data_IF_053872736083
#
_entry.id   IF_053872736083
#
_cell.length_a   1.000
_cell.length_b   1.000
_cell.length_c   1.000
_cell.angle_alpha   90.00
_cell.angle_beta   90.00
_cell.angle_gamma   90.00
#
_symmetry.space_group_name_H-M   'P 1'
#
loop_
_entity.id
_entity.type
_entity.pdbx_description
1 polymer ?
#
# COMPACT_ATOMS: atom_id res chain seq x y z
N UNK A 1 -10.62 7.30 8.19
CA UNK A 1 -11.39 8.68 9.08
C UNK A 1 -12.10 9.30 8.24
N UNK A 2 -13.45 9.07 7.72
CA UNK A 2 -13.86 9.58 6.51
C UNK A 2 -14.11 10.96 6.68
N UNK A 3 -14.54 11.67 7.85
CA UNK A 3 -15.11 13.30 8.00
C UNK A 3 -14.43 13.94 9.05
N UNK A 4 -13.31 13.11 9.07
CA UNK A 4 -12.26 14.28 9.74
C UNK A 4 -10.88 14.29 9.28
N UNK A 5 -9.81 15.49 9.77
CA UNK A 5 -8.68 16.04 9.33
C UNK A 5 -7.99 15.23 10.48
N UNK A 6 -6.51 14.69 10.31
CA UNK A 6 -5.82 13.95 10.75
C UNK A 6 -4.50 13.68 10.36
N UNK A 7 -3.54 14.01 11.07
CA UNK A 7 -1.85 13.95 10.61
C UNK A 7 -1.25 14.82 9.49
N UNK A 8 -2.01 15.83 9.66
CA UNK A 8 -1.92 17.19 8.40
C UNK A 8 -2.48 16.41 7.37
N UNK A 9 -2.97 15.40 6.93
CA UNK A 9 -4.13 15.24 6.13
C UNK A 9 -5.60 15.46 6.45
N UNK A 10 -5.97 16.22 4.81
CA UNK A 10 -6.98 16.75 5.00
C UNK A 10 -7.92 16.57 4.34
N UNK A 11 -7.64 16.06 3.25
CA UNK A 11 -8.35 14.81 1.64
C UNK A 11 -7.17 13.91 2.06
N UNK A 12 -7.85 12.99 1.71
CA UNK A 12 -7.09 11.45 1.60
C UNK A 12 -6.77 10.96 0.23
N UNK A 13 -6.24 11.31 -0.81
CA UNK A 13 -5.67 11.79 -1.95
C UNK A 13 -5.34 9.99 -2.34
N UNK A 14 -4.87 9.02 -1.68
CA UNK A 14 -4.45 7.77 -1.50
C UNK A 14 -5.94 7.06 -1.57
N UNK A 15 -6.83 7.12 -1.34
CA UNK A 15 -8.20 6.94 -1.04
C UNK A 15 -8.99 7.05 -2.39
N UNK A 16 -8.94 8.04 -2.64
CA UNK A 16 -9.19 8.95 -4.05
C UNK A 16 -8.87 7.75 -5.20
N UNK A 17 -7.79 8.03 -5.06
CA UNK A 17 -7.04 7.59 -6.17
C UNK A 17 -7.29 5.60 -6.34
N UNK A 18 -7.22 4.71 -5.14
CA UNK A 18 -7.58 3.56 -5.30
C UNK A 18 -9.50 3.40 -5.68
N UNK A 19 -9.76 4.17 -5.54
CA UNK A 19 -11.24 4.02 -5.51
C UNK A 19 -11.44 3.91 -6.94
N UNK A 20 -10.51 5.72 -7.65
CA UNK A 20 -10.29 5.70 -9.26
C UNK A 20 -10.06 4.44 -9.86
N UNK A 21 -9.07 3.21 -9.56
CA UNK A 21 -8.49 2.51 -9.87
C UNK A 21 -9.42 1.59 -10.13
N UNK A 22 -10.49 1.10 -8.65
CA UNK A 22 -11.50 0.48 -8.95
C UNK A 22 -12.53 0.54 -10.06
N UNK A 23 -12.64 2.38 -10.14
CA UNK A 23 -13.92 2.40 -10.79
C UNK A 23 -14.16 1.97 -12.05
N UNK A 24 -15.08 1.55 -12.59
CA UNK A 24 -15.71 0.78 -14.31
C UNK A 24 -14.84 -1.10 -13.63
N UNK A 25 -14.22 -1.37 -12.73
CA UNK A 25 -14.25 -2.67 -13.25
C UNK A 25 -12.55 -2.78 -13.68
N UNK A 26 -11.68 -1.54 -14.00
CA UNK A 26 -10.69 -0.86 -14.60
C UNK A 26 -9.35 -2.44 -13.65
N UNK A 27 -9.72 -2.12 -12.70
CA UNK A 27 -8.80 -3.06 -11.73
C UNK A 27 -9.96 -3.72 -10.67
N UNK A 28 -9.60 -5.01 -10.31
CA UNK A 28 -10.26 -5.91 -9.21
C UNK A 28 -9.37 -6.37 -8.24
N UNK A 29 -8.02 -5.73 -8.00
CA UNK A 29 -7.15 -6.40 -6.82
C UNK A 29 -6.09 -5.08 -6.80
N UNK A 30 -6.10 -4.48 -6.00
CA UNK A 30 -5.04 -3.13 -5.61
C UNK A 30 -4.56 -3.53 -4.41
N UNK A 31 -2.97 -3.46 -4.61
CA UNK A 31 -2.08 -3.82 -3.89
C UNK A 31 -1.65 -2.41 -2.85
N UNK A 32 -2.05 -1.71 -2.02
CA UNK A 32 -1.24 -0.51 -1.58
C UNK A 32 -0.21 -0.57 -0.15
N UNK A 33 0.72 -0.44 -0.88
CA UNK A 33 1.98 -0.37 0.06
C UNK A 33 2.27 1.17 0.56
N UNK A 34 2.45 1.49 1.81
CA UNK A 34 2.67 2.13 2.37
C UNK A 34 4.13 2.13 3.44
N UNK A 35 5.22 3.23 3.14
CA UNK A 35 6.56 2.92 3.49
C UNK A 35 6.67 4.58 4.49
N UNK A 36 5.41 4.79 4.63
CA UNK A 36 5.99 6.12 5.87
C UNK A 36 6.05 5.76 6.88
N UNK A 37 6.75 6.39 7.98
CA UNK A 37 7.16 6.11 9.42
C UNK A 37 5.88 5.72 9.94
N UNK A 38 4.61 6.76 9.98
CA UNK A 38 3.39 6.98 10.43
C UNK A 38 2.97 5.34 9.57
N UNK A 39 1.72 4.55 11.23
CA UNK A 39 0.56 3.94 10.36
C UNK A 39 -0.17 4.50 9.12
N UNK A 40 -0.20 4.33 8.10
CA UNK A 40 -1.53 4.63 6.98
C UNK A 40 -2.97 4.21 7.52
N UNK A 41 -2.93 4.30 8.51
CA UNK A 41 -4.27 4.63 9.44
C UNK A 41 -5.76 4.85 8.50
N UNK A 42 -5.67 6.19 7.71
CA UNK A 42 -6.95 6.37 6.91
C UNK A 42 -7.09 6.37 5.75
N UNK A 43 -6.17 5.04 5.38
CA UNK A 43 -6.01 4.40 4.27
C UNK A 43 -6.69 3.12 4.57
N UNK A 44 -6.48 2.72 5.47
CA UNK A 44 -6.16 1.42 6.28
C UNK A 44 -7.85 0.74 6.78
N UNK A 45 -8.48 2.47 7.07
CA UNK A 45 -9.73 2.19 7.86
C UNK A 45 -10.55 2.18 6.28
N UNK A 46 -10.71 3.48 5.20
CA UNK A 46 -11.51 3.44 4.22
C UNK A 46 -11.66 2.08 3.41
N UNK A 47 -10.36 1.35 3.23
CA UNK A 47 -10.52 -0.39 2.84
C UNK A 47 -10.41 -1.32 3.98
N UNK A 48 -11.02 -1.20 5.37
CA UNK A 48 -11.07 -2.47 6.35
C UNK A 48 -11.65 -3.62 6.15
N UNK A 49 -13.03 -3.09 5.29
CA UNK A 49 -14.05 -4.14 4.79
C UNK A 49 -13.76 -4.38 3.19
N UNK A 50 -12.95 -3.81 2.18
CA UNK A 50 -12.80 -4.34 0.87
C UNK A 50 -12.08 -5.43 1.31
N UNK A 51 -12.37 -6.02 0.21
CA UNK A 51 -12.08 -7.42 -0.48
C UNK A 51 -11.09 -7.48 -1.54
N UNK A 52 -11.03 -6.10 -2.08
CA UNK A 52 -10.70 -5.52 -3.46
C UNK A 52 -9.06 -4.95 -3.74
N UNK A 53 -8.86 -4.66 -2.27
CA UNK A 53 -7.90 -3.38 -1.82
C UNK A 53 -6.81 -4.34 -0.50
N UNK A 54 -5.94 -4.69 -0.73
CA UNK A 54 -5.46 -5.21 0.31
C UNK A 54 -3.76 -4.08 0.73
N UNK A 55 -4.25 -3.70 2.14
CA UNK A 55 -2.81 -2.76 2.49
C UNK A 55 -1.88 -3.01 3.31
N UNK A 56 -1.01 -2.72 3.23
CA UNK A 56 0.45 -3.01 3.40
C UNK A 56 1.19 -1.76 4.04
N UNK A 57 1.42 -1.75 5.95
CA UNK A 57 2.00 -0.60 5.93
C UNK A 57 3.22 -0.97 7.05
N UNK A 58 4.59 -0.56 6.84
CA UNK A 58 5.15 -0.34 7.16
C UNK A 58 5.66 1.16 8.24
N UNK A 59 5.46 0.57 9.95
CA UNK A 59 5.80 1.96 10.21
C UNK A 59 6.27 1.56 11.47
N UNK A 60 7.12 2.94 12.58
CA UNK A 60 6.96 2.84 13.73
C UNK A 60 5.64 2.83 14.53
N UNK A 61 5.51 2.03 15.58
CA UNK A 61 4.81 1.96 16.14
C UNK A 61 5.66 1.23 17.88
N UNK A 62 4.94 2.42 18.94
CA UNK A 62 5.77 2.52 19.98
C UNK A 62 4.49 3.28 20.88
N UNK A 63 4.51 3.30 22.50
CA UNK A 63 3.58 4.18 23.07
C UNK A 63 3.68 5.05 23.04
N UNK A 64 2.70 6.10 22.56
CA UNK A 64 2.65 7.74 22.60
C UNK A 64 3.27 8.41 20.77
N UNK A 65 3.22 7.26 20.65
CA UNK A 65 3.61 7.43 18.79
C UNK A 65 2.30 7.71 17.78
N UNK A 66 2.22 8.60 17.19
CA UNK A 66 0.88 8.83 16.22
C UNK A 66 1.18 7.90 15.13
N UNK A 67 0.11 7.35 14.75
CA UNK A 67 -1.70 7.27 15.24
C UNK A 67 -1.76 6.53 16.35
N UNK A 68 -1.05 5.52 16.89
CA UNK A 68 -1.42 4.95 18.02
C UNK A 68 -2.39 3.13 17.91
N UNK A 69 -2.50 3.61 16.20
CA UNK A 69 -2.70 2.03 15.29
C UNK A 69 -2.05 1.41 14.71
N UNK A 70 -2.44 0.23 14.17
CA UNK A 70 -1.40 -0.29 12.93
C UNK A 70 -0.69 -1.47 13.92
N UNK A 71 -1.28 -2.61 14.78
CA UNK A 71 -0.80 -3.26 15.27
C UNK A 71 -1.13 -4.75 14.10
N UNK A 72 -0.39 -5.77 14.44
CA UNK A 72 0.05 -6.90 13.57
C UNK A 72 -1.43 -7.90 13.77
N UNK A 73 -2.64 -7.59 14.87
CA UNK A 73 -3.85 -7.80 14.79
C UNK A 73 -5.00 -7.19 14.00
N UNK A 74 -4.74 -6.15 13.64
CA UNK A 74 -5.33 -5.10 12.85
C UNK A 74 -5.30 -5.27 11.52
N UNK A 75 -6.48 -6.94 11.15
CA UNK A 75 -5.84 -7.71 9.93
C UNK A 75 -7.47 -7.49 8.78
N UNK A 76 -8.21 -6.38 9.20
CA UNK A 76 -9.38 -6.43 8.67
C UNK A 76 -10.79 -6.62 9.03
N UNK A 77 -11.74 -6.58 8.31
CA UNK A 77 -12.97 -7.03 8.53
C UNK A 77 -14.23 -7.43 7.91
N UNK A 78 -15.06 -8.47 8.49
CA UNK A 78 -16.13 -9.10 7.13
C UNK A 78 -15.29 -9.32 5.63
N UNK A 79 -15.63 -9.03 4.88
CA UNK A 79 -14.77 -9.45 3.56
C UNK A 79 -13.53 -8.73 3.64
N UNK A 80 -12.95 -8.17 3.88
CA UNK A 80 -11.51 -7.67 4.05
C UNK A 80 -11.13 -7.96 4.96
N UNK A 81 -11.38 -9.41 5.97
CA UNK A 81 -10.30 -10.03 6.72
C UNK A 81 -9.31 -10.44 6.26
N UNK A 82 -8.19 -10.13 6.66
CA UNK A 82 -6.97 -10.54 6.06
C UNK A 82 -6.35 -9.71 5.25
N UNK A 83 -7.01 -8.90 4.19
CA UNK A 83 -6.48 -7.96 3.48
C UNK A 83 -5.58 -6.76 3.83
N UNK A 84 -5.74 -6.85 5.55
CA UNK A 84 -4.72 -5.64 5.62
C UNK A 84 -3.54 -6.39 6.87
N UNK A 85 -2.29 -6.00 6.49
CA UNK A 85 -1.39 -6.23 6.77
C UNK A 85 -0.46 -5.35 7.70
N UNK A 86 -0.49 -4.68 8.59
CA UNK A 86 0.63 -4.78 9.80
C UNK A 86 2.05 -4.92 9.69
N UNK A 87 3.45 -4.31 9.86
CA UNK A 87 4.79 -4.45 9.84
C UNK A 87 5.01 -3.19 10.96
N UNK A 88 4.83 -3.45 12.36
CA UNK A 88 4.77 -2.83 12.87
C UNK A 88 6.47 -2.89 13.73
N UNK A 89 7.66 -1.92 13.24
CA UNK A 89 8.35 -1.45 13.85
C UNK A 89 8.88 -0.61 14.92
N UNK A 90 10.04 -0.87 15.57
CA UNK A 90 11.11 0.08 16.80
C UNK A 90 11.87 0.93 15.90
N UNK A 91 12.38 1.82 16.90
CA UNK A 91 13.30 3.37 16.87
C UNK A 91 14.45 2.85 16.03
N UNK A 92 15.26 2.70 15.35
CA UNK A 92 16.49 3.30 14.89
C UNK A 92 16.77 1.46 13.95
N UNK A 93 15.70 1.15 13.22
CA UNK A 93 15.80 0.23 12.40
C UNK A 93 16.52 0.92 11.09
N UNK A 94 17.40 -0.35 10.52
CA UNK A 94 18.47 0.53 9.74
C UNK A 94 18.04 -0.47 7.83
N UNK A 95 18.75 0.59 7.33
CA UNK A 95 18.58 0.43 5.47
C UNK A 95 18.66 -1.63 5.73
N UNK A 96 19.60 -1.93 5.58
CA UNK A 96 19.66 -3.67 5.42
C UNK A 96 18.50 -4.37 5.98
N UNK A 97 18.09 -4.07 7.56
CA UNK A 97 16.99 -4.99 8.31
C UNK A 97 15.95 -4.20 7.24
N UNK A 98 15.11 -3.54 7.12
CA UNK A 98 14.47 -2.39 6.68
C UNK A 98 13.73 -3.18 4.95
N UNK A 99 14.91 -3.03 4.40
CA UNK A 99 14.75 -3.64 2.89
C UNK A 99 14.72 -4.85 2.79
N UNK A 100 15.45 -5.77 4.15
CA UNK A 100 15.55 -7.21 3.86
C UNK A 100 14.17 -7.69 4.07
N UNK A 101 13.37 -7.19 5.42
CA UNK A 101 11.75 -7.33 5.80
C UNK A 101 10.76 -7.06 4.39
N UNK A 102 11.31 -5.88 4.07
CA UNK A 102 10.54 -5.25 2.82
C UNK A 102 10.32 -6.04 1.96
N UNK A 103 11.76 -6.38 1.44
CA UNK A 103 11.28 -7.63 0.49
C UNK A 103 10.69 -8.88 0.33
N UNK A 104 11.16 -9.58 1.53
CA UNK A 104 10.53 -10.85 1.98
C UNK A 104 8.88 -10.77 2.03
N UNK A 105 8.09 -9.41 2.78
CA UNK A 105 7.00 -9.44 3.24
C UNK A 105 6.11 -9.15 1.87
N UNK A 106 6.96 -8.23 1.31
CA UNK A 106 6.28 -7.67 -0.23
C UNK A 106 6.18 -8.91 -1.16
N UNK A 107 7.11 -9.50 -1.62
CA UNK A 107 6.90 -10.50 -2.10
C UNK A 107 6.59 -11.53 -1.68
N UNK A 108 6.31 -11.97 -0.88
CA UNK A 108 4.95 -13.26 -0.80
C UNK A 108 3.44 -12.51 -0.51
N UNK A 109 3.56 -10.80 -0.33
CA UNK A 109 2.31 -10.21 -0.62
C UNK A 109 1.96 -10.30 -2.13
N UNK A 110 2.81 -10.28 -2.91
CA UNK A 110 2.50 -9.95 -4.94
C UNK A 110 2.05 -11.45 -4.86
N UNK A 111 2.59 -12.41 -4.24
CA UNK A 111 2.75 -13.77 -4.76
C UNK A 111 1.34 -14.42 -4.32
N UNK A 112 0.96 -13.86 -3.20
CA UNK A 112 -0.48 -14.34 -2.62
C UNK A 112 -1.82 -13.53 -2.94
N UNK A 113 -1.47 -12.14 -3.29
CA UNK A 113 -2.52 -11.29 -3.70
C UNK A 113 -3.13 -11.07 -5.31
N UNK A 114 -1.27 -10.94 -5.72
CA UNK A 114 -1.69 -11.19 -7.30
C UNK A 114 -2.60 -9.99 -7.80
N UNK A 115 -1.74 -8.54 -7.16
CA UNK A 115 -2.56 -7.49 -7.37
C UNK A 115 -2.53 -7.12 -9.03
N UNK A 116 -3.21 -5.81 -9.58
CA UNK A 116 -3.45 -5.87 -11.08
C UNK A 116 -2.40 -4.49 -11.16
N UNK A 117 -2.74 -3.86 -10.13
CA UNK A 117 -1.72 -2.36 -9.84
C UNK A 117 -1.15 -2.38 -8.42
N UNK A 118 -0.48 -1.38 -7.85
CA UNK A 118 0.23 -0.98 -6.80
C UNK A 118 0.52 0.35 -6.35
N UNK A 119 -0.10 0.50 -5.34
CA UNK A 119 0.03 2.37 -5.18
C UNK A 119 0.71 2.72 -4.15
N UNK A 120 1.85 3.01 -4.68
CA UNK A 120 3.01 2.88 -3.18
C UNK A 120 2.88 4.99 -3.05
N UNK A 121 3.08 4.30 -1.47
CA UNK A 121 3.14 5.23 -0.49
C UNK A 121 4.53 5.94 -0.50
N UNK A 122 5.14 6.84 -0.51
CA UNK A 122 6.54 7.13 -0.37
C UNK A 122 6.66 7.87 0.61
N UNK A 123 6.77 7.65 1.51
CA UNK A 123 6.94 8.70 2.83
C UNK A 123 8.46 8.49 3.52
N UNK A 124 9.24 10.27 3.59
CA UNK A 124 10.71 9.90 3.76
C UNK A 124 11.10 10.05 4.63
N UNK A 125 10.00 10.38 5.86
CA UNK A 125 10.04 10.79 7.28
C UNK A 125 10.67 9.83 7.85
N UNK A 126 10.83 8.54 7.09
CA UNK A 126 11.52 7.31 7.63
C UNK A 126 13.41 7.76 7.78
N UNK A 127 13.63 8.82 6.97
CA UNK A 127 14.91 9.26 6.90
C UNK A 127 15.55 9.28 8.65
N UNK A 128 16.88 8.94 8.59
CA UNK A 128 17.50 9.45 10.36
C UNK A 128 17.06 10.39 10.79
N UNK A 129 17.83 11.31 9.99
CA UNK A 129 17.57 12.74 10.44
C UNK A 129 16.38 13.53 10.52
N UNK A 130 14.82 13.05 10.11
CA UNK A 130 13.57 13.54 10.41
C UNK A 130 13.38 13.76 11.83
N UNK A 131 12.70 14.76 11.91
CA UNK A 131 12.34 15.46 13.22
C UNK A 131 11.33 14.62 13.60
N UNK A 132 10.13 14.46 12.83
CA UNK A 132 8.93 13.89 13.22
C UNK A 132 9.26 11.79 13.14
N UNK A 133 10.56 11.57 12.47
CA UNK A 133 10.80 10.20 12.41
C UNK A 133 11.00 9.42 13.68
N UNK A 134 11.92 8.04 13.78
CA UNK A 134 12.40 7.55 14.61
C UNK A 134 13.31 6.29 14.38
N UNK A 135 13.35 6.08 12.45
CA UNK A 135 13.73 5.07 12.27
C UNK A 135 15.58 5.97 11.53
N UNK A 136 16.52 5.01 10.90
CA UNK A 136 17.80 5.11 10.81
C UNK A 136 17.85 5.37 9.42
N UNK A 137 16.77 5.10 8.37
CA UNK A 137 17.09 5.15 6.97
C UNK A 137 17.96 6.09 6.14
N UNK A 138 18.78 6.01 5.13
CA UNK A 138 19.24 6.76 4.13
C UNK A 138 18.07 7.03 3.12
N UNK A 139 18.44 8.02 2.49
CA UNK A 139 17.86 7.83 1.02
C UNK A 139 18.06 6.17 0.16
N UNK A 140 18.94 6.40 0.19
CA UNK A 140 19.46 4.48 -0.58
C UNK A 140 18.59 3.63 -0.17
N UNK A 141 18.72 3.27 1.01
CA UNK A 141 17.79 2.49 1.39
C UNK A 141 16.12 2.24 1.33
N UNK A 142 15.78 3.60 1.35
CA UNK A 142 14.25 3.61 0.72
C UNK A 142 14.24 3.66 -0.70
N UNK A 143 15.27 3.92 -1.36
CA UNK A 143 14.98 3.91 -2.92
C UNK A 143 15.77 2.16 -3.35
N UNK A 144 16.04 1.47 -2.68
CA UNK A 144 16.38 0.20 -2.87
C UNK A 144 14.82 -0.86 -2.45
N UNK A 145 14.12 -0.21 -1.45
CA UNK A 145 12.77 -0.45 -1.93
C UNK A 145 12.04 -0.18 -2.89
N UNK A 146 12.23 0.93 -3.28
CA UNK A 146 11.36 1.65 -4.39
C UNK A 146 11.75 1.33 -5.60
N UNK A 147 13.16 0.53 -5.74
CA UNK A 147 13.68 -0.53 -7.15
C UNK A 147 12.88 -1.96 -6.78
N UNK A 148 13.25 -2.13 -6.19
CA UNK A 148 12.39 -3.75 -5.75
C UNK A 148 10.90 -3.72 -6.06
N UNK A 149 10.29 -2.62 -5.79
CA UNK A 149 9.05 -2.25 -6.41
C UNK A 149 8.92 -2.40 -8.24
N UNK A 150 10.00 -1.44 -8.25
CA UNK A 150 9.91 -1.49 -10.18
C UNK A 150 10.07 -2.58 -10.67
N UNK A 151 10.88 -3.20 -10.25
CA UNK A 151 11.11 -4.90 -10.26
C UNK A 151 10.15 -6.17 -10.83
N UNK A 152 8.98 -5.77 -10.11
CA UNK A 152 7.74 -6.53 -9.91
C UNK A 152 7.19 -6.33 -11.47
N UNK A 153 7.43 -5.21 -11.76
CA UNK A 153 6.73 -4.94 -13.37
C UNK A 153 5.67 -4.60 -13.37
N UNK A 154 5.02 -4.19 -12.49
CA UNK A 154 3.68 -3.92 -12.22
C UNK A 154 3.36 -2.44 -12.72
N UNK A 155 2.34 -2.10 -12.96
CA UNK A 155 1.81 -0.74 -12.95
C UNK A 155 1.75 -0.16 -11.36
N UNK A 156 2.51 0.75 -11.69
CA UNK A 156 2.91 2.12 -9.99
C UNK A 156 1.85 3.03 -9.86
N UNK A 157 1.01 3.33 -9.06
CA UNK A 157 0.89 5.06 -9.10
C UNK A 157 1.72 4.75 -8.05
N UNK A 158 2.82 6.11 -7.63
CA UNK A 158 3.60 6.47 -6.76
C UNK A 158 3.29 7.87 -5.99
N UNK A 159 2.95 8.00 -4.95
CA UNK A 159 2.65 9.12 -4.07
C UNK A 159 3.95 9.28 -3.15
N UNK A 160 4.29 10.38 -2.92
CA UNK A 160 4.44 11.16 -1.61
C UNK A 160 3.79 11.01 -0.74
N UNK A 161 4.39 11.05 1.05
CA UNK A 161 3.86 11.76 2.28
C UNK A 161 4.95 12.47 2.68
N UNK A 162 4.99 12.11 4.21
CA UNK A 162 5.31 12.71 5.22
C UNK A 162 6.89 12.56 5.16
N UNK A 163 7.73 14.45 5.37
CA UNK A 163 9.42 14.10 5.58
C UNK A 163 8.96 15.71 5.75
N UNK A 164 10.14 16.19 6.97
CA UNK A 164 10.07 17.07 7.84
C UNK A 164 11.19 17.51 7.85
N UNK A 165 12.27 16.89 7.14
CA UNK A 165 14.01 17.16 6.81
C UNK A 165 13.90 17.87 5.70
N UNK A 166 13.20 19.23 5.04
CA UNK A 166 13.29 19.76 4.03
C UNK A 166 14.16 19.98 2.82
N UNK A 167 15.79 19.64 3.21
CA UNK A 167 16.49 19.48 2.65
C UNK A 167 17.02 18.13 2.40
N UNK A 168 16.63 17.41 3.18
CA UNK A 168 16.69 15.60 2.65
C UNK A 168 16.24 14.80 2.58
N UNK A 169 14.70 15.68 2.35
CA UNK A 169 13.55 15.09 2.16
C UNK A 169 13.37 15.33 0.73
N UNK A 170 14.06 16.50 0.33
CA UNK A 170 13.59 17.05 -1.07
C UNK A 170 15.24 16.55 -2.12
N UNK A 171 15.99 15.79 -1.25
CA UNK A 171 17.02 15.20 -1.72
C UNK A 171 16.09 13.72 -2.18
N UNK A 172 15.72 12.83 -1.23
CA UNK A 172 15.41 11.42 -1.15
C UNK A 172 14.12 11.14 -2.16
N UNK A 173 13.14 12.58 -2.62
CA UNK A 173 12.62 12.95 -3.29
C UNK A 173 12.57 13.10 -4.55
N UNK A 174 13.60 13.34 -5.22
CA UNK A 174 14.52 13.78 -6.02
C UNK A 174 15.29 12.26 -6.26
N UNK A 175 15.89 11.57 -5.99
CA UNK A 175 16.55 10.10 -5.73
C UNK A 175 15.10 9.14 -6.00
N UNK A 176 14.49 9.25 -5.64
CA UNK A 176 12.58 8.44 -5.74
C UNK A 176 12.30 9.03 -6.94
N UNK A 177 12.27 9.41 -7.58
CA UNK A 177 11.69 9.79 -8.89
C UNK A 177 12.52 8.87 -9.95
N UNK A 178 14.35 9.74 -9.84
CA UNK A 178 15.10 9.04 -10.53
C UNK A 178 15.44 7.69 -10.27
N UNK A 179 15.14 6.77 -9.32
CA UNK A 179 14.95 5.42 -9.27
C UNK A 179 13.32 4.87 -10.34
N UNK A 180 12.52 5.50 -10.22
CA UNK A 180 11.11 5.15 -10.78
C UNK A 180 11.69 5.03 -12.09
N UNK A 181 12.37 6.05 -12.78
CA UNK A 181 12.21 6.40 -14.41
C UNK A 181 13.56 5.54 -14.69
N UNK A 182 14.48 5.18 -13.38
CA UNK A 182 15.75 3.81 -14.16
C UNK A 182 17.00 4.90 -14.28
N UNK A 183 16.97 5.68 -13.44
CA UNK A 183 18.38 6.72 -13.87
C UNK A 183 18.63 7.07 -12.64
N UNK A 184 18.31 6.24 -11.38
CA UNK A 184 19.76 6.37 -10.39
C UNK A 184 20.61 6.49 -10.37
N UNK A 185 21.08 5.90 -11.13
CA UNK A 185 22.67 5.80 -11.09
C UNK A 185 23.44 7.09 -12.04
N UNK A 186 22.54 7.82 -12.95
CA UNK A 186 22.60 9.34 -13.38
C UNK A 186 22.73 10.10 -12.58
N UNK A 187 22.17 10.59 -10.91
CA UNK A 187 22.31 11.74 -10.06
C UNK A 187 23.59 12.12 -9.85
N UNK A 188 23.71 13.38 -9.41
CA UNK A 188 25.10 14.01 -9.52
C UNK A 188 25.31 13.54 -8.09
N UNK A 189 26.78 13.60 -7.61
CA UNK A 189 26.95 13.68 -6.19
C UNK A 189 26.66 14.61 -5.29
N UNK A 190 26.90 15.80 -5.88
CA UNK A 190 26.92 17.22 -5.55
C UNK A 190 24.88 17.90 -5.91
N UNK A 191 24.76 18.75 -5.29
CA UNK A 191 23.49 19.07 -5.92
C UNK A 191 23.71 20.42 -6.75
N UNK A 192 22.83 20.76 -7.75
CA UNK A 192 23.06 21.17 -8.94
C UNK A 192 22.41 22.32 -8.46
N UNK A 193 23.17 23.70 -9.22
CA UNK A 193 22.81 24.98 -8.65
C UNK A 193 21.26 24.95 -9.06
N UNK A 194 20.76 25.85 -8.76
CA UNK A 194 19.22 26.20 -8.66
C UNK A 194 18.50 27.22 -7.50
N UNK A 195 17.47 27.69 -7.55
CA UNK A 195 17.01 28.75 -6.71
C UNK A 195 17.05 28.44 -5.09
N UNK A 196 16.92 27.46 -4.71
CA UNK A 196 16.96 26.87 -3.57
C UNK A 196 18.31 26.09 -2.58
N UNK A 197 19.43 26.56 -3.77
CA UNK A 197 20.87 26.26 -3.46
C UNK A 197 21.18 26.01 -2.26
N UNK A 198 21.08 26.94 -1.31
CA UNK A 198 21.47 27.32 -0.20
C UNK A 198 20.75 26.66 1.24
N UNK A 199 20.13 26.22 0.96
CA UNK A 199 19.38 25.09 1.93
C UNK A 199 19.51 23.70 1.89
N UNK A 200 20.55 23.46 1.28
CA UNK A 200 21.81 22.45 1.34
C UNK A 200 22.86 22.51 2.22
N UNK A 201 23.44 23.83 2.27
CA UNK A 201 24.78 24.19 2.93
C UNK A 201 24.17 23.08 4.39
N UNK A 202 25.90 22.81 5.06
CA UNK A 202 26.91 22.41 4.33
C UNK A 202 27.48 21.64 3.40
N UNK A 203 26.79 20.59 3.91
CA UNK A 203 26.76 19.42 3.08
C UNK A 203 27.15 19.69 1.35
N UNK A 204 25.96 19.81 0.86
CA UNK A 204 26.04 20.26 -0.47
C UNK A 204 25.84 19.02 -1.64
N UNK A 205 25.56 17.39 -0.40
CA UNK A 205 25.82 16.12 -1.12
C UNK A 205 24.35 15.75 -1.65
N UNK A 206 23.94 14.94 -2.37
CA UNK A 206 22.53 14.55 -2.54
C UNK A 206 22.42 13.35 -1.40
N UNK A 207 23.15 12.59 -0.92
CA UNK A 207 23.56 11.05 -0.45
C UNK A 207 22.89 11.98 1.50
N UNK A 208 21.96 11.06 1.72
CA UNK A 208 21.78 11.23 3.07
C UNK A 208 22.46 9.99 4.20
N UNK A 209 22.69 10.84 5.22
CA UNK A 209 23.82 10.09 6.47
C UNK A 209 22.83 9.19 6.98
N UNK A 210 22.67 7.90 7.60
CA UNK A 210 22.76 7.52 9.34
C UNK A 210 23.22 8.40 10.02
N UNK A 211 22.19 8.17 11.21
CA UNK A 211 22.50 8.71 12.50
C UNK A 211 23.78 7.72 13.53
N UNK A 212 24.57 7.65 13.56
CA UNK A 212 25.36 6.58 13.74
C UNK A 212 25.74 6.41 15.22
N UNK A 213 24.78 6.87 16.42
CA UNK A 213 24.68 6.92 17.23
C UNK A 213 22.68 6.75 18.10
N UNK A 214 22.37 6.56 17.22
CA UNK A 214 21.20 5.87 17.02
C UNK A 214 20.44 4.57 17.70
N UNK A 215 19.78 4.18 18.74
CA UNK A 215 19.77 2.64 19.58
C UNK A 215 18.61 2.03 18.39
N UNK A 216 19.17 1.18 17.42
CA UNK A 216 18.52 0.10 17.11
C UNK A 216 17.80 -0.94 17.81
N UNK A 217 16.35 -0.42 18.29
CA UNK A 217 15.78 -1.54 19.01
C UNK A 217 15.26 -2.82 18.14
N UNK A 218 15.12 -2.93 17.12
CA UNK A 218 14.86 -3.98 16.36
C UNK A 218 15.77 -5.31 16.09
N UNK A 219 15.71 -5.44 17.31
CA UNK A 219 16.64 -7.20 17.31
C UNK A 219 16.27 -8.23 15.94
N UNK A 220 17.43 -9.11 16.13
CA UNK A 220 16.73 -9.95 14.88
C UNK A 220 15.26 -10.79 15.09
N UNK A 221 15.25 -11.30 16.79
CA UNK A 221 13.79 -12.25 17.11
C UNK A 221 12.49 -11.30 16.77
N UNK A 222 12.92 -9.45 17.18
CA UNK A 222 11.39 -8.88 17.27
C UNK A 222 11.08 -8.91 15.68
N UNK A 223 12.12 -8.30 14.58
CA UNK A 223 11.75 -8.97 13.20
C UNK A 223 11.51 -10.17 12.67
N UNK A 224 11.99 -11.28 13.43
CA UNK A 224 11.48 -12.37 12.61
C UNK A 224 9.71 -12.70 13.38
N UNK A 225 9.38 -12.27 14.38
CA UNK A 225 8.33 -12.13 14.88
C UNK A 225 6.86 -11.15 14.25
N UNK A 226 7.52 -10.18 13.65
CA UNK A 226 6.73 -9.19 12.74
C UNK A 226 6.47 -9.70 11.84
N UNK A 227 7.76 -10.62 11.16
CA UNK A 227 7.73 -10.81 9.58
C UNK A 227 6.76 -11.92 10.07
N UNK A 228 6.63 -13.26 11.23
CA UNK A 228 5.85 -14.33 11.10
C UNK A 228 4.45 -13.92 11.01
N UNK A 229 4.21 -12.78 11.60
CA UNK A 229 2.56 -12.59 11.78
C UNK A 229 2.34 -12.18 10.62
N UNK A 230 2.84 -10.90 9.95
CA UNK A 230 2.69 -10.63 8.40
C UNK A 230 2.05 -12.20 7.48
N UNK A 231 3.25 -12.75 7.52
CA UNK A 231 3.18 -13.72 6.67
C UNK A 231 2.07 -15.31 6.83
N UNK A 232 1.34 -14.96 8.45
CA UNK A 232 0.46 -15.88 8.60
C UNK A 232 -0.73 -14.87 8.33
N UNK A 233 -0.67 -13.30 8.33
CA UNK A 233 -1.96 -12.50 7.55
C UNK A 233 -2.33 -12.98 6.40
N UNK A 234 -1.26 -13.12 5.36
CA UNK A 234 -1.00 -13.20 3.99
C UNK A 234 -1.49 -14.97 3.40
N UNK A 235 -1.29 -15.80 4.52
CA UNK A 235 -1.55 -17.00 4.42
C UNK A 235 -2.43 -17.37 4.52
N UNK A 236 -3.42 -16.91 5.91
CA UNK A 236 -4.84 -16.86 5.83
C UNK A 236 -5.70 -16.21 4.89
N UNK A 237 -5.16 -15.08 4.29
CA UNK A 237 -5.75 -14.64 2.76
C UNK A 237 -5.92 -15.56 2.11
N UNK A 238 -4.35 -15.98 1.49
CA UNK A 238 -4.35 -17.04 0.58
C UNK A 238 -5.82 -18.22 0.53
N UNK A 239 -5.99 -18.55 2.00
CA UNK A 239 -7.01 -19.82 2.54
C UNK A 239 -8.21 -19.40 1.90
N UNK A 240 -8.47 -18.44 2.42
CA UNK A 240 -9.82 -17.63 2.51
C UNK A 240 -10.47 -17.24 1.38
N UNK A 241 -9.41 -16.83 0.18
CA UNK A 241 -9.33 -16.45 -1.21
C UNK A 241 -9.87 -17.97 -1.91
N UNK A 242 -8.98 -19.00 -1.52
CA UNK A 242 -9.17 -20.24 -2.34
C UNK A 242 -10.84 -20.81 -1.68
N UNK A 243 -10.85 -21.04 -0.62
CA UNK A 243 -12.25 -21.31 -0.19
C UNK A 243 -13.64 -20.49 -0.89
N UNK A 244 -13.48 -19.26 -0.62
CA UNK A 244 -14.63 -18.46 -1.48
C UNK A 244 -14.75 -18.99 -3.34
N UNK A 245 -13.83 -18.77 -4.12
CA UNK A 245 -13.43 -19.33 -4.75
C UNK A 245 -14.23 -20.88 -5.37
N UNK A 246 -13.87 -21.67 -4.39
CA UNK A 246 -14.44 -23.32 -4.11
C UNK A 246 -16.01 -22.68 -3.93
N UNK A 247 -16.38 -21.83 -3.09
CA UNK A 247 -17.79 -21.98 -2.38
C UNK A 247 -18.74 -21.28 -4.00
N UNK A 248 -18.24 -20.79 -4.65
CA UNK A 248 -18.53 -19.77 -5.85
C UNK A 248 -18.97 -20.83 -6.99
N UNK A 249 -17.62 -21.90 -7.32
CA UNK A 249 -18.16 -23.04 -8.00
C UNK A 249 -19.21 -23.76 -8.27
N UNK A 250 -19.11 -24.39 -6.52
CA UNK A 250 -20.50 -24.79 -5.79
C UNK A 250 -21.70 -24.53 -6.27
N UNK A 251 -21.93 -22.81 -6.64
CA UNK A 251 -23.13 -22.55 -7.01
C UNK A 251 -23.44 -22.29 -8.21
N UNK A 252 -24.07 -23.98 -8.90
CA UNK A 252 -24.39 -23.54 -10.20
C UNK A 252 -25.68 -22.73 -10.55
N UNK A 253 -25.27 -22.23 -11.62
CA UNK A 253 -26.75 -21.37 -11.95
C UNK A 253 -27.45 -22.10 -11.43
N UNK A 254 -28.93 -21.65 -11.36
CA UNK A 254 -30.33 -22.30 -11.57
C UNK A 254 -29.98 -22.33 -12.59
N UNK A 255 -30.46 -23.47 -13.85
CA UNK A 255 -31.00 -23.17 -15.23
C UNK A 255 -31.96 -22.93 -14.95
N UNK A 256 -33.11 -22.00 -16.33
CA UNK A 256 -34.17 -21.30 -16.19
C UNK A 256 -35.04 -22.75 -16.05
N UNK A 257 -35.37 -23.79 -15.98
CA UNK A 257 -35.62 -24.84 -15.49
C UNK A 257 -36.52 -24.34 -13.96
N UNK A 258 -35.64 -24.12 -12.89
CA UNK A 258 -35.75 -23.32 -11.75
C UNK A 258 -36.74 -22.61 -11.45
N UNK A 259 -37.05 -21.61 -12.58
CA UNK A 259 -37.53 -20.43 -12.62
C UNK A 259 -38.95 -20.62 -13.15
N UNK A 260 -39.88 -21.26 -12.46
CA UNK A 260 -41.46 -21.66 -12.99
C UNK A 260 -41.82 -20.63 -13.84
N UNK A 261 -41.69 -20.76 -15.29
CA UNK A 261 -43.01 -19.45 -16.03
C UNK A 261 -43.45 -20.61 -16.21
N UNK A 262 -45.13 -20.37 -15.35
CA UNK A 262 -46.96 -21.08 -15.94
C UNK A 262 -46.51 -21.16 -17.26
N UNK A 263 -46.64 -22.04 -18.17
CA UNK A 263 -47.79 -22.17 -19.55
C UNK A 263 -48.60 -22.19 -19.21
N UNK A 264 -49.89 -21.14 -19.42
CA UNK A 264 -50.96 -21.38 -20.02
C UNK A 264 -51.26 -21.59 -21.49
N UNK A 265 -51.28 -22.41 -22.22
CA UNK A 265 -52.06 -22.47 -23.31
C UNK A 265 -53.84 -22.66 -23.53
N UNK A 266 -54.26 -21.83 -24.19
CA UNK A 266 -55.42 -22.05 -24.59
C UNK A 266 -55.92 -20.73 -25.03
N UNK A 267 -55.94 -20.30 -26.53
CA UNK A 267 -57.05 -20.44 -26.88
C UNK A 267 -56.96 -19.67 -28.32
N UNK A 268 -56.77 -20.38 -29.36
CA UNK A 268 -57.10 -20.04 -30.86
C UNK A 268 -58.61 -19.21 -30.63
N UNK A 269 -58.83 -18.24 -31.39
CA UNK A 269 -59.47 -17.25 -32.79
C UNK A 269 -59.03 -16.73 -33.59
N UNK A 270 -58.47 -17.11 -34.66
CA UNK A 270 -58.95 -15.72 -35.84
C UNK A 270 -59.81 -15.27 -35.85
N UNK A 271 -60.08 -13.67 -36.18
CA UNK A 271 -61.00 -13.62 -37.26
C UNK A 271 -60.44 -11.91 -37.91
N UNK A 272 -60.36 -12.24 -39.20
CA UNK A 272 -60.17 -11.37 -39.95
C UNK A 272 -61.04 -9.84 -40.14
N UNK A 273 -59.83 -8.73 -40.73
CA UNK A 273 -60.80 -7.89 -41.43
C UNK A 273 -60.99 -6.40 -40.95
N UNK A 274 -60.81 -5.26 -41.69
CA UNK A 274 -60.71 -4.29 -42.00
C UNK A 274 -60.63 -2.96 -40.98
N UNK A 275 -60.45 -1.37 -41.70
CA UNK A 275 -59.35 -0.72 -41.46
C UNK A 275 -60.31 0.72 -40.99
N UNK A 276 -59.12 1.55 -41.20
CA UNK A 276 -58.98 3.20 -40.91
C UNK A 276 -58.95 3.72 -39.99
N UNK A 277 -57.84 4.81 -39.49
CA UNK A 277 -56.99 5.79 -39.95
C UNK A 277 -55.95 5.77 -39.10
#
# INVERSE_FOLDING_TARGET
MRSQASGFCYVNDVVLGVQRLLSKGKMKRVLVLDIDVHHGDGTQEAFYYSEQVTTISFHLREPGFFPGTGADTEVGAGRGRRNNVNVPLQRGITDDQFHGLFQRVVSKAVETVQPEVLVLVCGVNTLARDPLGGFNLTSDGICDSVEAIMALQLPVLCLGAGGYSGADASKTFAAIVATVIGQRQQLPEHIPEHDFYEEYLPNMQLVTTPVAHRPNLNTAGTLRKTEDCAFETLEQFAIGRRTRIQQVSKKRPMTAAQIGFVRTSSDLVEDATTPID
#
